data_IF_075425473864
#
_entry.id   IF_075425473864
#
_cell.length_a   1.000
_cell.length_b   1.000
_cell.length_c   1.000
_cell.angle_alpha   90.00
_cell.angle_beta   90.00
_cell.angle_gamma   90.00
#
_symmetry.space_group_name_H-M   'P 1'
#
loop_
_entity.id
_entity.type
_entity.pdbx_description
1 polymer ?
#
# COMPACT_ATOMS: atom_id res chain seq x y z
N UNK A 1 14.10 -4.46 7.49
CA UNK A 1 13.56 -3.69 7.62
C UNK A 1 12.12 -4.03 7.27
N UNK A 2 11.20 -4.50 8.43
CA UNK A 2 11.07 -3.42 9.52
C UNK A 2 9.87 -3.33 10.10
N UNK A 3 9.42 -4.17 10.16
CA UNK A 3 7.45 -4.19 9.95
C UNK A 3 7.20 -3.49 11.18
N UNK A 4 6.89 -2.22 11.17
CA UNK A 4 5.89 -1.33 12.05
C UNK A 4 4.93 -1.60 12.87
N UNK A 5 4.14 -2.87 11.94
CA UNK A 5 2.89 -3.18 12.45
C UNK A 5 1.48 -2.28 11.77
N UNK A 6 1.78 -1.61 11.75
CA UNK A 6 0.95 -0.65 10.16
C UNK A 6 -0.26 -1.52 9.53
N UNK A 7 -1.61 -1.76 10.20
CA UNK A 7 -2.38 -2.47 9.38
C UNK A 7 -2.51 -1.53 7.60
N UNK A 8 -2.32 -2.76 6.20
CA UNK A 8 -2.59 -2.09 5.04
C UNK A 8 -3.72 -1.64 5.07
N UNK A 9 -3.53 -0.43 4.38
CA UNK A 9 -5.36 0.38 3.92
C UNK A 9 -5.49 1.21 2.76
N UNK A 10 -6.07 1.37 1.87
CA UNK A 10 -6.68 1.91 0.68
C UNK A 10 -7.37 3.55 1.59
N UNK A 11 -6.68 4.23 0.99
CA UNK A 11 -7.21 5.59 1.58
C UNK A 11 -7.52 6.34 0.26
N UNK A 12 -8.46 7.69 0.24
CA UNK A 12 -8.75 8.57 -0.66
C UNK A 12 -8.33 9.97 -0.42
N UNK A 13 -7.35 10.52 -0.97
CA UNK A 13 -6.85 11.58 -0.98
C UNK A 13 -6.63 12.52 -1.78
N UNK A 14 -7.23 14.07 -1.29
CA UNK A 14 -7.35 15.32 -2.01
C UNK A 14 -5.46 15.63 -2.51
N UNK A 15 -4.88 16.19 -3.34
CA UNK A 15 -3.69 16.83 -3.42
C UNK A 15 -4.16 18.42 -3.92
N UNK A 16 -3.63 19.15 -3.02
CA UNK A 16 -4.09 20.76 -3.61
C UNK A 16 -2.70 21.23 -3.95
N UNK A 17 -2.61 21.95 -5.59
CA UNK A 17 -1.84 22.34 -5.70
C UNK A 17 -1.46 23.98 -5.53
N UNK A 18 -0.04 24.75 -5.29
CA UNK A 18 -0.06 25.96 -5.23
C UNK A 18 -0.49 26.41 -6.88
N UNK A 19 -1.93 27.18 -6.98
CA UNK A 19 -2.58 28.07 -8.16
C UNK A 19 -4.10 27.11 -8.18
N UNK A 20 -4.31 26.32 -7.27
CA UNK A 20 -5.90 25.80 -7.14
C UNK A 20 -6.22 24.59 -7.95
N UNK A 21 -5.15 23.76 -8.63
CA UNK A 21 -5.51 22.33 -8.58
C UNK A 21 -5.44 21.78 -8.09
N UNK A 22 -6.41 20.66 -7.84
CA UNK A 22 -7.34 19.72 -7.02
C UNK A 22 -6.97 18.85 -7.47
N UNK A 23 -6.28 17.36 -6.83
CA UNK A 23 -6.25 16.12 -7.49
C UNK A 23 -6.65 14.67 -6.37
N UNK A 24 -7.84 14.55 -6.68
CA UNK A 24 -8.30 12.93 -5.91
C UNK A 24 -7.33 11.77 -6.42
N UNK A 25 -6.72 11.01 -5.60
CA UNK A 25 -6.20 9.96 -5.57
C UNK A 25 -6.57 8.84 -4.60
N UNK A 26 -6.75 7.58 -4.89
CA UNK A 26 -6.89 6.38 -4.35
C UNK A 26 -5.67 5.80 -4.21
N UNK A 27 -4.78 5.69 -2.78
CA UNK A 27 -3.62 5.01 -2.86
C UNK A 27 -3.53 4.19 -1.96
N UNK A 28 -2.67 3.28 -1.48
CA UNK A 28 -2.54 1.83 -0.84
C UNK A 28 -1.49 2.36 0.20
N UNK A 29 -1.77 2.15 1.42
CA UNK A 29 -0.60 2.77 2.00
C UNK A 29 -0.65 1.11 2.81
N UNK A 30 1.28 1.12 3.23
CA UNK A 30 1.70 -0.18 4.27
C UNK A 30 1.66 -1.25 3.19
N UNK A 31 1.40 -1.09 2.13
CA UNK A 31 1.83 -2.67 1.08
C UNK A 31 2.91 -3.44 1.28
N UNK A 32 3.78 -3.08 1.91
CA UNK A 32 4.87 -3.85 2.07
C UNK A 32 4.73 -4.92 3.62
N UNK A 33 3.38 -4.45 4.44
CA UNK A 33 3.36 -5.16 5.42
C UNK A 33 1.97 -6.56 5.15
N UNK A 34 1.85 -7.00 3.89
CA UNK A 34 0.56 -7.29 3.12
C UNK A 34 1.66 -8.67 3.01
N UNK A 35 0.92 -9.75 3.50
CA UNK A 35 0.94 -11.30 3.97
C UNK A 35 0.42 -11.91 2.90
N UNK A 36 -0.13 -11.39 1.98
CA UNK A 36 -1.41 -11.78 0.75
C UNK A 36 -0.23 -12.81 -0.21
N UNK A 37 0.74 -12.40 -0.32
CA UNK A 37 1.85 -12.82 -1.46
C UNK A 37 2.52 -14.00 -0.77
N UNK A 38 2.86 -14.17 0.87
CA UNK A 38 3.07 -15.03 1.49
C UNK A 38 2.96 -16.19 0.84
N UNK A 39 1.84 -16.97 0.30
CA UNK A 39 1.40 -18.40 0.09
C UNK A 39 2.16 -18.46 -1.77
N UNK A 40 1.49 -17.37 -2.54
CA UNK A 40 2.17 -17.62 -3.56
C UNK A 40 3.91 -17.69 -3.91
N UNK A 41 4.74 -16.81 -3.06
CA UNK A 41 6.10 -17.16 -2.58
C UNK A 41 6.72 -18.60 -2.56
N UNK A 42 5.96 -19.59 -1.31
CA UNK A 42 6.10 -20.48 -1.12
C UNK A 42 5.66 -21.75 -2.08
N UNK A 43 4.33 -21.26 -3.06
CA UNK A 43 3.84 -22.46 -3.91
C UNK A 43 5.00 -22.26 -5.47
N UNK A 44 5.66 -20.75 -5.40
CA UNK A 44 6.67 -21.08 -6.43
C UNK A 44 7.99 -21.82 -5.78
N UNK A 45 8.19 -21.74 -5.28
CA UNK A 45 9.52 -22.33 -3.96
C UNK A 45 9.63 -23.62 -3.91
N UNK A 46 8.23 -24.12 -3.85
CA UNK A 46 8.18 -25.22 -3.38
C UNK A 46 8.23 -25.80 -2.14
N UNK A 47 7.84 -24.75 -1.04
CA UNK A 47 8.02 -24.78 -0.01
C UNK A 47 6.74 -25.04 1.11
#
# INVERSE_FOLDING_TARGET
YGHMGRTPETVTKTFSAPGGNEKTVTVELFTWEKLDFVDQVKTAFGL
#
